data_IF_756141308070
#
_entry.id   IF_756141308070
#
_cell.length_a   1.000
_cell.length_b   1.000
_cell.length_c   1.000
_cell.angle_alpha   90.00
_cell.angle_beta   90.00
_cell.angle_gamma   90.00
#
_symmetry.space_group_name_H-M   'P 1'
#
loop_
_entity.id
_entity.type
_entity.pdbx_description
1 polymer ?
#
# COMPACT_ATOMS: atom_id res chain seq x y z
N UNK A 1 2.56 -73.34 2.34
CA UNK A 1 0.61 -72.33 2.25
C UNK A 1 1.62 -70.57 2.78
N UNK A 2 1.93 -69.69 1.80
CA UNK A 2 2.62 -68.91 2.37
C UNK A 2 2.23 -68.03 1.56
N UNK A 3 1.33 -66.98 2.36
CA UNK A 3 0.33 -65.27 2.86
C UNK A 3 1.62 -64.26 2.29
N UNK A 4 1.16 -63.83 1.23
CA UNK A 4 2.05 -62.66 0.81
C UNK A 4 1.29 -61.46 0.89
N UNK A 5 1.45 -60.53 2.26
CA UNK A 5 0.96 -59.05 2.21
C UNK A 5 1.49 -58.40 1.40
N UNK A 6 0.71 -57.82 0.34
CA UNK A 6 0.45 -56.55 -0.49
C UNK A 6 0.65 -55.16 0.27
N UNK A 7 1.64 -54.76 0.56
CA UNK A 7 1.71 -53.27 1.32
C UNK A 7 1.13 -52.40 -0.19
N UNK A 8 0.19 -51.73 0.19
CA UNK A 8 -0.71 -50.52 -0.82
C UNK A 8 0.41 -48.78 -0.25
N UNK A 9 1.16 -48.96 -0.78
CA UNK A 9 1.76 -47.34 -0.98
C UNK A 9 0.89 -46.52 -1.03
N UNK A 10 -0.03 -45.62 -0.46
CA UNK A 10 -1.02 -44.41 -0.92
C UNK A 10 -0.48 -43.51 -0.69
N UNK A 11 0.09 -42.61 -1.88
CA UNK A 11 0.93 -41.60 -2.42
C UNK A 11 -0.24 -40.24 -1.91
N UNK A 12 0.11 -39.81 -1.37
CA UNK A 12 -0.73 -38.49 -0.51
C UNK A 12 0.46 -37.43 -1.73
N UNK A 13 -0.52 -36.96 -2.87
CA UNK A 13 -0.01 -35.84 -3.61
C UNK A 13 -0.81 -34.77 -3.00
N UNK A 14 0.39 -33.55 -2.19
CA UNK A 14 0.04 -32.53 -1.60
C UNK A 14 0.17 -31.61 -3.10
N UNK A 15 -0.98 -31.05 -3.25
CA UNK A 15 -0.89 -30.26 -4.26
C UNK A 15 -0.80 -28.73 -3.37
N UNK A 16 0.54 -28.28 -3.89
CA UNK A 16 1.11 -27.05 -3.49
C UNK A 16 0.65 -26.21 -4.38
N UNK A 17 -0.33 -24.91 -4.12
CA UNK A 17 -1.27 -24.18 -4.72
C UNK A 17 0.32 -23.04 -4.17
N UNK A 18 0.41 -23.12 -5.39
CA UNK A 18 1.55 -21.88 -5.83
C UNK A 18 1.35 -20.61 -6.04
N UNK A 19 2.23 -19.58 -6.06
CA UNK A 19 2.12 -18.31 -5.67
C UNK A 19 1.22 -17.58 -6.74
N UNK A 20 0.34 -18.15 -7.87
CA UNK A 20 -0.72 -17.74 -8.95
C UNK A 20 -2.01 -17.81 -8.12
N UNK A 21 -2.46 -18.74 -7.40
CA UNK A 21 -3.60 -18.58 -6.45
C UNK A 21 -3.83 -17.84 -5.19
N UNK A 22 -2.63 -16.95 -5.03
CA UNK A 22 -2.47 -16.09 -4.05
C UNK A 22 -2.64 -14.64 -4.68
N UNK A 23 -2.20 -14.47 -5.84
CA UNK A 23 -2.46 -13.29 -6.76
C UNK A 23 -3.76 -13.11 -7.20
N UNK A 24 -4.49 -14.48 -7.43
CA UNK A 24 -5.98 -14.55 -8.00
C UNK A 24 -6.76 -13.95 -6.94
N UNK A 25 -6.48 -14.14 -5.36
CA UNK A 25 -7.30 -13.99 -4.56
C UNK A 25 -7.36 -12.37 -4.41
N UNK A 26 -6.18 -11.38 -4.43
CA UNK A 26 -6.00 -10.24 -3.97
C UNK A 26 -6.93 -9.56 -4.91
N UNK A 27 -6.33 -9.55 -6.27
CA UNK A 27 -7.33 -8.44 -7.20
C UNK A 27 -9.26 -9.10 -6.66
N UNK A 28 -9.36 -10.43 -6.74
CA UNK A 28 -10.35 -11.48 -6.51
C UNK A 28 -11.62 -10.74 -5.40
N UNK A 29 -10.86 -10.13 -4.14
CA UNK A 29 -10.86 -9.81 -2.90
C UNK A 29 -11.69 -8.28 -2.85
N UNK A 30 -10.14 -7.60 -4.18
CA UNK A 30 -10.63 -5.84 -4.46
C UNK A 30 -11.87 -5.99 -5.69
N UNK A 31 -12.19 -7.08 -6.34
CA UNK A 31 -13.30 -7.21 -7.08
C UNK A 31 -14.62 -7.28 -6.05
N UNK A 32 -14.47 -7.40 -4.76
CA UNK A 32 -15.38 -7.42 -4.85
C UNK A 32 -15.96 -6.32 -3.13
N UNK A 33 -15.24 -5.70 -3.55
CA UNK A 33 -15.21 -4.04 -2.82
C UNK A 33 -17.24 -3.52 -2.85
N UNK A 34 -16.88 -2.90 -1.95
CA UNK A 34 -18.79 -2.56 -2.00
C UNK A 34 -18.63 -1.26 -2.91
N UNK A 35 -17.72 -0.44 -3.03
CA UNK A 35 -17.64 0.81 -4.22
C UNK A 35 -17.35 -0.13 -5.70
N UNK A 36 -17.14 -1.18 -5.92
CA UNK A 36 -16.64 -1.72 -7.25
C UNK A 36 -18.52 -2.97 -7.22
N UNK A 37 -19.76 -2.61 -7.01
CA UNK A 37 -20.78 -3.58 -7.11
C UNK A 37 -21.01 -2.38 -8.42
N UNK A 38 -21.48 -2.79 -9.43
CA UNK A 38 -22.11 -2.31 -10.47
C UNK A 38 -20.85 -1.93 -11.61
N UNK A 39 -19.61 -2.21 -10.66
CA UNK A 39 -18.67 -1.46 -11.96
C UNK A 39 -18.69 -2.59 -13.03
N UNK A 40 -17.42 -1.89 -13.98
CA UNK A 40 -17.48 -2.70 -15.15
C UNK A 40 -15.91 -2.78 -15.42
N UNK A 41 -15.38 -4.28 -15.17
CA UNK A 41 -14.15 -4.50 -15.56
C UNK A 41 -13.63 -4.49 -17.43
N UNK A 42 -12.80 -3.34 -17.03
CA UNK A 42 -12.18 -3.06 -19.01
C UNK A 42 -11.11 -3.42 -19.01
N UNK A 43 -10.25 -4.14 -18.11
CA UNK A 43 -9.13 -5.00 -18.14
C UNK A 43 -8.81 -5.71 -17.40
N UNK A 44 -7.60 -6.96 -17.22
CA UNK A 44 -7.12 -7.70 -16.59
C UNK A 44 -6.64 -8.44 -17.06
N UNK A 45 -4.85 -8.51 -16.74
CA UNK A 45 -4.13 -9.67 -17.09
C UNK A 45 -3.19 -10.13 -15.57
N UNK A 46 -3.26 -11.26 -15.89
CA UNK A 46 -2.06 -12.25 -14.76
C UNK A 46 -0.73 -12.61 -15.56
N UNK A 47 -0.13 -12.81 -14.64
CA UNK A 47 1.41 -13.75 -14.37
C UNK A 47 2.01 -12.75 -16.21
N UNK A 48 2.32 -11.89 -15.71
CA UNK A 48 3.15 -11.05 -17.07
C UNK A 48 4.34 -10.92 -16.78
N UNK A 49 5.67 -11.10 -16.98
CA UNK A 49 6.92 -11.31 -16.35
C UNK A 49 7.15 -9.64 -16.95
N UNK A 50 7.57 -9.22 -15.98
CA UNK A 50 7.32 -7.74 -16.18
C UNK A 50 8.98 -7.03 -15.00
N UNK A 51 9.82 -6.25 -15.79
CA UNK A 51 10.40 -5.02 -14.93
C UNK A 51 9.45 -3.44 -15.08
N UNK A 52 9.51 -3.33 -13.62
CA UNK A 52 8.55 -2.13 -13.22
C UNK A 52 9.26 -1.22 -12.56
N UNK A 53 9.17 0.33 -12.91
CA UNK A 53 9.41 1.22 -11.53
C UNK A 53 8.41 1.70 -11.15
N UNK A 54 8.29 1.87 -9.45
CA UNK A 54 6.67 2.13 -9.12
C UNK A 54 7.46 3.74 -7.91
N UNK A 55 6.90 4.59 -8.37
CA UNK A 55 7.15 5.74 -7.95
C UNK A 55 6.74 5.53 -6.28
N UNK A 56 7.60 5.95 -5.63
CA UNK A 56 7.76 6.70 -4.43
C UNK A 56 7.58 7.74 -3.94
N UNK A 57 7.49 8.44 -4.47
CA UNK A 57 7.30 9.82 -5.01
C UNK A 57 6.53 11.06 -5.54
N UNK A 58 6.60 12.79 -5.60
CA UNK A 58 5.79 12.51 -7.22
C UNK A 58 6.35 12.42 -8.49
N UNK A 59 5.66 12.58 -9.53
CA UNK A 59 5.61 12.45 -10.80
C UNK A 59 6.07 13.44 -11.65
N UNK A 60 7.21 13.77 -11.86
CA UNK A 60 7.31 14.88 -12.41
C UNK A 60 8.28 14.42 -14.51
N UNK A 61 8.12 15.43 -15.42
CA UNK A 61 8.98 15.23 -16.39
C UNK A 61 9.45 16.65 -16.78
N UNK A 62 11.22 16.43 -16.62
CA UNK A 62 12.40 17.38 -16.40
C UNK A 62 12.85 17.38 -17.83
N UNK A 63 13.21 18.14 -18.88
CA UNK A 63 13.87 18.11 -20.06
C UNK A 63 13.56 17.28 -20.91
N UNK A 64 12.51 16.78 -20.79
CA UNK A 64 11.79 15.28 -21.72
C UNK A 64 11.52 14.59 -20.82
N UNK A 65 12.62 14.25 -19.72
CA UNK A 65 12.40 12.65 -19.41
C UNK A 65 11.56 12.60 -18.00
N UNK A 66 10.93 11.59 -18.16
CA UNK A 66 10.10 11.28 -16.63
C UNK A 66 11.34 11.27 -15.89
N UNK A 67 10.77 11.52 -14.60
CA UNK A 67 11.28 11.66 -13.21
C UNK A 67 10.71 11.71 -11.90
N UNK A 68 11.05 11.24 -11.16
CA UNK A 68 10.66 10.18 -9.68
C UNK A 68 11.16 11.23 -8.79
N UNK A 69 10.60 11.72 -7.69
CA UNK A 69 11.38 12.31 -6.38
C UNK A 69 11.86 11.06 -5.74
N UNK A 70 11.68 10.12 -5.69
CA UNK A 70 11.87 8.77 -5.54
C UNK A 70 11.83 7.40 -6.04
N UNK A 71 11.96 6.18 -6.15
CA UNK A 71 11.53 5.13 -6.60
C UNK A 71 11.79 3.69 -6.63
N UNK A 72 10.94 2.64 -6.96
CA UNK A 72 11.50 1.64 -6.68
C UNK A 72 11.71 0.32 -8.09
N UNK A 73 12.45 0.24 -8.70
CA UNK A 73 12.84 -1.24 -9.55
C UNK A 73 12.29 -2.52 -8.96
N UNK A 74 11.69 -3.01 -9.47
CA UNK A 74 11.13 -4.43 -9.01
C UNK A 74 11.35 -5.32 -10.66
N UNK A 75 11.62 -6.47 -10.21
CA UNK A 75 11.56 -7.47 -11.73
C UNK A 75 11.03 -8.69 -10.89
N UNK A 76 9.65 -9.57 -11.96
CA UNK A 76 9.05 -10.12 -11.69
C UNK A 76 7.36 -10.66 -12.32
N UNK A 77 6.37 -10.75 -11.85
CA UNK A 77 5.36 -11.26 -12.76
C UNK A 77 4.67 -10.21 -11.81
N UNK A 78 3.56 -9.77 -12.57
CA UNK A 78 2.44 -8.69 -12.75
C UNK A 78 1.14 -9.05 -13.12
N UNK A 79 0.48 -9.01 -12.66
CA UNK A 79 -1.44 -8.77 -12.39
C UNK A 79 -1.88 -7.83 -12.21
N UNK A 80 -2.56 -7.34 -13.01
CA UNK A 80 -3.34 -6.10 -12.88
C UNK A 80 -4.80 -5.94 -13.16
N UNK A 81 -5.50 -4.78 -12.99
CA UNK A 81 -7.04 -4.50 -13.08
C UNK A 81 -7.21 -3.15 -13.36
N UNK A 82 -7.99 -3.10 -14.00
CA UNK A 82 -8.93 -1.47 -14.38
C UNK A 82 -10.68 -1.88 -14.41
N UNK A 83 -11.14 -1.04 -13.22
CA UNK A 83 -12.35 -0.82 -13.23
C UNK A 83 -12.59 0.90 -13.56
N UNK A 84 -14.03 0.64 -14.67
CA UNK A 84 -14.47 1.82 -14.24
C UNK A 84 -15.93 1.62 -13.41
N UNK A 85 -15.96 2.47 -12.23
CA UNK A 85 -16.89 3.00 -11.31
C UNK A 85 -18.25 2.86 -11.86
N UNK A 86 -19.06 2.51 -11.10
CA UNK A 86 -20.49 2.93 -11.16
C UNK A 86 -20.89 4.40 -11.02
N UNK A 87 -21.60 5.20 -11.91
CA UNK A 87 -22.08 6.53 -11.52
C UNK A 87 -22.44 7.03 -9.99
N UNK A 88 -22.57 5.98 -8.92
CA UNK A 88 -23.22 6.20 -7.70
C UNK A 88 -21.59 6.06 -6.63
N UNK A 89 -20.94 5.55 -7.14
CA UNK A 89 -19.48 5.24 -6.48
C UNK A 89 -18.27 6.17 -6.87
N UNK A 90 -18.02 7.03 -5.93
CA UNK A 90 -16.87 8.06 -6.07
C UNK A 90 -15.27 7.33 -5.91
N UNK A 91 -14.64 8.15 -6.83
CA UNK A 91 -13.21 6.83 -7.04
C UNK A 91 -12.41 6.90 -5.61
N UNK A 92 -12.25 8.16 -5.03
CA UNK A 92 -11.75 8.16 -3.73
C UNK A 92 -12.03 7.10 -2.68
N UNK A 93 -13.62 6.55 -2.57
CA UNK A 93 -13.95 5.62 -1.58
C UNK A 93 -13.40 4.28 -2.17
N UNK A 94 -13.30 3.91 -4.05
CA UNK A 94 -12.86 3.03 -3.99
C UNK A 94 -11.58 2.84 -3.70
N UNK A 95 -10.53 3.89 -3.45
CA UNK A 95 -9.53 3.65 -3.41
C UNK A 95 -9.13 3.47 -1.83
N UNK A 96 -9.81 3.93 -1.09
CA UNK A 96 -9.78 3.93 -0.10
C UNK A 96 -10.35 2.25 0.47
N UNK A 97 -11.07 1.99 0.19
CA UNK A 97 -11.50 0.46 0.66
C UNK A 97 -10.53 -0.67 0.01
N UNK A 98 -9.74 -0.14 -1.51
CA UNK A 98 -8.80 -1.33 -1.29
C UNK A 98 -7.72 -1.12 -0.93
N UNK A 99 -7.44 0.26 -0.31
CA UNK A 99 -5.89 0.43 0.70
C UNK A 99 -5.78 -0.34 1.82
N UNK A 100 -7.53 -0.33 2.54
CA UNK A 100 -7.79 -0.20 3.95
C UNK A 100 -7.95 -2.02 3.84
N UNK A 101 -8.62 -2.47 2.56
CA UNK A 101 -8.21 -4.27 2.29
C UNK A 101 -7.10 -4.73 2.53
N UNK A 102 -6.28 -3.85 1.86
CA UNK A 102 -4.63 -4.63 1.90
C UNK A 102 -4.02 -4.20 3.49
N UNK A 103 -4.56 -3.32 3.33
CA UNK A 103 -3.65 -3.06 5.07
C UNK A 103 -4.20 -4.00 5.86
N UNK A 104 -5.38 -3.90 6.02
CA UNK A 104 -6.39 -5.38 7.30
C UNK A 104 -5.55 -6.70 6.64
N UNK A 105 -5.30 -6.88 5.50
CA UNK A 105 -4.36 -8.27 4.97
C UNK A 105 -2.70 -8.21 5.42
N UNK A 106 -2.15 -7.49 6.01
CA UNK A 106 -0.62 -7.09 6.63
C UNK A 106 -0.09 -6.43 5.69
N UNK A 107 -0.42 -5.33 4.67
CA UNK A 107 -0.13 -4.77 3.68
C UNK A 107 0.59 -3.61 4.69
N UNK A 108 1.87 -3.16 4.26
CA UNK A 108 2.69 -2.37 4.52
C UNK A 108 2.45 -0.77 3.92
N UNK A 109 2.24 0.26 4.15
CA UNK A 109 2.10 1.54 2.77
C UNK A 109 3.94 1.70 2.86
N UNK A 110 4.15 2.44 2.04
CA UNK A 110 5.24 2.65 1.16
C UNK A 110 5.26 3.96 1.08
N UNK A 111 4.20 4.65 0.19
CA UNK A 111 3.90 5.76 -0.61
C UNK A 111 2.33 5.98 -0.94
N UNK A 112 1.93 7.32 -0.40
CA UNK A 112 0.52 7.63 -1.18
C UNK A 112 0.55 9.33 -0.90
N UNK A 113 -0.25 9.17 -2.35
CA UNK A 113 -0.50 10.87 -2.84
C UNK A 113 -1.71 11.09 -2.94
N UNK A 114 -2.08 11.97 -3.11
CA UNK A 114 -3.47 12.33 -3.25
C UNK A 114 -3.21 14.07 -4.34
N UNK A 115 -4.70 13.90 -5.23
CA UNK A 115 -4.32 15.73 -6.37
C UNK A 115 -3.42 15.97 -6.43
N UNK A 116 -2.55 17.09 -6.51
CA UNK A 116 -1.33 17.35 -7.08
C UNK A 116 -0.39 17.14 -6.84
N UNK A 117 -0.43 16.56 -5.08
CA UNK A 117 0.78 16.08 -4.56
C UNK A 117 1.39 14.51 -5.31
N UNK A 118 0.67 14.54 -6.52
CA UNK A 118 1.43 13.27 -6.83
C UNK A 118 1.82 13.55 -8.27
N UNK A 119 1.49 14.92 -8.45
CA UNK A 119 2.36 15.41 -9.88
C UNK A 119 0.91 15.16 -10.85
N UNK A 120 1.14 15.41 -12.32
CA UNK A 120 0.45 15.09 -13.48
C UNK A 120 -0.08 13.67 -13.57
N UNK A 121 -1.14 13.88 -14.05
CA UNK A 121 -2.39 12.89 -13.88
C UNK A 121 -2.08 12.12 -15.36
N UNK A 122 -1.75 12.83 -16.28
CA UNK A 122 -0.94 12.45 -17.65
C UNK A 122 -0.07 11.48 -17.43
N UNK A 123 0.89 11.72 -16.66
CA UNK A 123 1.91 11.02 -16.51
C UNK A 123 1.94 9.78 -15.49
N UNK A 124 0.79 9.78 -14.66
CA UNK A 124 0.42 8.19 -14.05
C UNK A 124 -0.37 7.29 -15.11
N UNK A 125 -0.95 7.94 -16.38
CA UNK A 125 -1.71 7.05 -16.82
C UNK A 125 -0.74 6.70 -18.13
N UNK A 126 -0.04 7.49 -18.48
CA UNK A 126 0.62 6.80 -20.01
C UNK A 126 1.92 6.99 -19.38
N UNK A 127 2.94 6.92 -18.48
CA UNK A 127 4.45 6.88 -18.56
C UNK A 127 4.31 5.65 -17.13
N UNK A 128 3.56 5.34 -16.28
CA UNK A 128 3.57 4.56 -15.12
C UNK A 128 2.45 3.48 -15.44
N UNK A 129 1.44 4.14 -15.58
CA UNK A 129 0.70 2.50 -15.90
C UNK A 129 0.03 2.00 -17.33
N UNK A 130 0.90 2.80 -18.08
CA UNK A 130 0.71 2.42 -19.90
C UNK A 130 -1.15 2.27 -20.02
N UNK A 131 -1.58 3.18 -19.27
CA UNK A 131 -3.19 2.84 -19.46
C UNK A 131 -3.85 4.24 -19.24
N UNK A 132 -4.07 4.91 -21.14
CA UNK A 132 -4.52 6.38 -21.37
C UNK A 132 -5.98 6.40 -20.32
N UNK A 133 -6.80 5.74 -20.28
CA UNK A 133 -8.03 5.37 -19.30
C UNK A 133 -7.56 5.89 -18.04
N UNK A 134 -6.92 5.72 -17.80
CA UNK A 134 -6.34 6.39 -16.42
C UNK A 134 -6.51 7.98 -16.15
N UNK A 135 -6.47 8.69 -17.17
CA UNK A 135 -6.47 10.11 -17.48
C UNK A 135 -7.26 10.94 -16.68
N UNK A 136 -6.70 12.30 -16.06
CA UNK A 136 -8.27 12.70 -15.33
C UNK A 136 -7.47 14.50 -14.92
N UNK A 137 -8.33 14.64 -14.27
CA UNK A 137 -7.71 16.39 -13.76
C UNK A 137 -6.65 15.91 -12.47
N UNK A 138 -5.72 16.86 -12.39
CA UNK A 138 -4.38 16.22 -11.35
C UNK A 138 -4.94 16.49 -9.61
N UNK A 139 -6.17 17.17 -9.65
CA UNK A 139 -6.69 17.42 -8.61
C UNK A 139 -7.35 16.28 -7.87
N UNK A 140 -8.12 15.22 -8.99
CA UNK A 140 -9.09 14.06 -8.48
C UNK A 140 -8.11 12.50 -9.20
N UNK A 141 -6.86 12.80 -8.39
CA UNK A 141 -5.89 11.46 -8.65
C UNK A 141 -5.85 10.98 -6.96
N UNK A 142 -5.69 9.26 -6.96
CA UNK A 142 -4.91 8.89 -5.60
C UNK A 142 -3.84 7.71 -6.16
N UNK A 143 -2.71 7.74 -5.40
CA UNK A 143 -2.18 6.87 -5.69
C UNK A 143 -1.67 5.80 -3.96
N UNK A 144 -1.48 4.62 -4.28
CA UNK A 144 -0.57 4.07 -3.14
C UNK A 144 0.19 2.87 -3.75
N UNK A 145 1.51 2.75 -3.00
CA UNK A 145 2.08 1.88 -2.65
C UNK A 145 2.37 1.10 -1.85
N UNK A 146 2.18 -0.01 -1.79
CA UNK A 146 1.85 -1.49 -0.41
C UNK A 146 3.02 -2.27 -0.97
N UNK A 147 3.91 -2.84 0.12
CA UNK A 147 4.13 -3.76 0.39
C UNK A 147 3.73 -4.77 1.43
N UNK A 148 3.49 -5.85 0.55
CA UNK A 148 2.54 -7.47 1.14
C UNK A 148 3.87 -7.94 2.41
N UNK A 149 2.78 -8.61 3.41
CA UNK A 149 3.53 -9.00 4.55
C UNK A 149 4.63 -10.20 3.96
N UNK A 150 4.32 -11.11 3.00
CA UNK A 150 5.49 -11.82 2.64
C UNK A 150 6.94 -11.01 2.42
N UNK A 151 6.74 -9.89 1.94
CA UNK A 151 8.32 -9.19 1.77
C UNK A 151 8.06 -9.49 0.12
N UNK A 152 7.80 -10.47 -0.66
CA UNK A 152 7.81 -10.85 -2.07
C UNK A 152 6.70 -9.92 -2.81
N UNK A 153 5.18 -9.35 -2.32
CA UNK A 153 4.37 -8.74 -2.76
C UNK A 153 4.48 -6.68 -3.37
N UNK A 154 4.18 -6.70 -4.20
CA UNK A 154 3.85 -5.34 -3.89
C UNK A 154 2.27 -4.79 -4.68
N UNK A 155 1.72 -3.86 -3.95
CA UNK A 155 0.15 -3.57 -4.32
C UNK A 155 0.43 -2.33 -5.08
N UNK A 156 -0.16 -1.69 -5.75
CA UNK A 156 0.17 -0.64 -6.92
C UNK A 156 -1.63 0.21 -6.89
N UNK A 157 -2.16 0.73 -6.18
CA UNK A 157 -3.56 1.38 -6.46
C UNK A 157 -3.16 3.15 -6.98
N UNK A 158 -4.11 2.79 -7.78
CA UNK A 158 -4.32 4.35 -8.47
C UNK A 158 -5.86 4.54 -8.71
N UNK A 159 -6.38 5.34 -8.23
CA UNK A 159 -8.02 5.96 -8.63
C UNK A 159 -7.72 7.72 -9.19
N UNK A 160 -8.42 7.54 -9.74
CA UNK A 160 -8.90 8.90 -10.63
C UNK A 160 -10.47 9.18 -11.02
N UNK A 161 -10.60 10.40 -10.66
CA UNK A 161 -12.24 10.60 -11.42
C UNK A 161 -11.80 11.35 -12.94
N UNK A 162 -11.97 11.32 -13.85
CA UNK A 162 -11.84 11.21 -15.46
C UNK A 162 -12.70 12.79 -15.62
N UNK A 163 -12.13 13.72 -16.59
CA UNK A 163 -13.12 14.71 -16.83
C UNK A 163 -14.36 14.83 -17.21
N UNK A 164 -14.89 13.72 -17.23
CA UNK A 164 -16.09 13.15 -17.67
C UNK A 164 -16.74 12.60 -16.35
N UNK A 165 -16.79 12.81 -15.50
CA UNK A 165 -17.03 12.61 -13.91
C UNK A 165 -17.16 11.05 -14.06
N UNK A 166 -16.29 10.22 -14.56
CA UNK A 166 -16.28 8.56 -14.64
C UNK A 166 -15.36 8.09 -13.62
N UNK A 167 -15.29 7.85 -12.35
CA UNK A 167 -14.75 7.02 -11.72
C UNK A 167 -13.96 5.93 -12.05
N UNK A 168 -12.43 5.67 -11.85
CA UNK A 168 -11.79 4.80 -12.25
C UNK A 168 -10.46 4.47 -11.30
N UNK A 169 -10.64 3.01 -10.86
CA UNK A 169 -9.87 1.90 -10.30
C UNK A 169 -8.55 1.61 -10.99
N UNK A 170 -7.49 1.25 -10.58
CA UNK A 170 -6.34 0.67 -10.96
C UNK A 170 -5.70 -0.25 -9.68
N UNK A 171 -5.88 -1.16 -9.94
CA UNK A 171 -4.54 -2.14 -9.25
C UNK A 171 -3.71 -3.11 -9.78
N UNK A 172 -2.58 -3.00 -9.44
CA UNK A 172 -1.30 -3.85 -9.44
C UNK A 172 -1.03 -5.09 -8.65
N UNK A 173 -0.82 -6.04 -8.75
CA UNK A 173 -0.11 -6.54 -8.29
C UNK A 173 1.56 -7.50 -8.31
N UNK A 174 2.08 -6.75 -7.86
CA UNK A 174 3.55 -7.23 -8.45
C UNK A 174 4.29 -8.39 -7.53
N UNK A 175 4.66 -9.82 -7.68
CA UNK A 175 5.14 -10.46 -7.58
C UNK A 175 6.72 -10.98 -7.84
N UNK A 176 7.63 -10.60 -6.59
CA UNK A 176 9.18 -10.65 -7.13
C UNK A 176 9.53 -11.75 -6.60
N UNK A 177 10.79 -11.93 -6.24
CA UNK A 177 11.11 -12.69 -5.34
C UNK A 177 11.86 -12.19 -3.79
N UNK A 178 12.17 -10.83 -3.85
CA UNK A 178 12.80 -9.81 -3.08
C UNK A 178 12.41 -8.89 -2.93
N UNK A 179 11.81 -7.93 -2.07
CA UNK A 179 11.96 -6.45 -2.10
C UNK A 179 12.92 -6.41 -1.11
N UNK A 180 13.86 -4.81 -1.87
CA UNK A 180 14.63 -4.50 -0.96
C UNK A 180 14.30 -4.15 0.76
N UNK A 181 15.69 -4.25 1.39
CA UNK A 181 15.61 -4.10 2.85
C UNK A 181 15.62 -2.50 3.15
N UNK A 182 14.97 -2.74 4.50
CA UNK A 182 14.94 -0.75 4.32
C UNK A 182 13.50 -0.02 3.98
N UNK A 183 12.75 -0.38 3.36
CA UNK A 183 11.63 0.16 2.03
C UNK A 183 10.32 0.89 3.99
N UNK A 184 10.90 1.74 4.23
CA UNK A 184 10.16 2.70 4.88
C UNK A 184 9.00 3.65 4.50
N UNK A 185 7.74 4.08 4.67
CA UNK A 185 7.39 5.11 4.47
C UNK A 185 8.08 6.15 4.44
N UNK A 186 7.63 7.24 3.47
CA UNK A 186 8.44 8.44 3.43
C UNK A 186 7.36 9.54 5.20
N UNK A 187 7.91 10.25 5.32
CA UNK A 187 7.42 11.23 6.21
C UNK A 187 6.04 12.49 5.68
N UNK A 188 6.03 12.07 4.24
CA UNK A 188 4.74 12.84 3.40
C UNK A 188 3.92 11.92 3.87
N UNK A 189 4.19 10.64 3.47
CA UNK A 189 3.07 9.64 3.27
C UNK A 189 2.39 9.26 4.78
N UNK A 190 3.32 9.06 5.64
CA UNK A 190 3.00 9.21 7.51
C UNK A 190 2.23 9.97 7.61
N UNK A 191 2.87 11.38 7.50
CA UNK A 191 2.22 12.70 7.43
C UNK A 191 0.14 12.65 7.18
N UNK A 192 -0.04 11.99 6.37
CA UNK A 192 -1.30 11.99 5.36
C UNK A 192 -1.87 11.33 5.86
N UNK A 193 -1.20 9.83 6.74
CA UNK A 193 -1.76 8.98 6.90
C UNK A 193 -2.88 9.19 8.44
N UNK A 194 -1.92 9.69 8.78
CA UNK A 194 -1.97 10.54 10.36
C UNK A 194 -3.26 11.53 10.21
N UNK A 195 -3.04 12.39 9.12
CA UNK A 195 -4.26 13.10 9.23
C UNK A 195 -5.71 12.40 8.23
N UNK A 196 -5.50 11.70 7.60
CA UNK A 196 -6.54 10.94 6.96
C UNK A 196 -7.05 10.36 7.62
N UNK A 197 -6.45 8.99 8.09
CA UNK A 197 -6.80 7.69 9.12
C UNK A 197 -7.13 7.71 10.73
N UNK A 198 -6.43 9.34 10.96
CA UNK A 198 -6.37 9.16 12.09
C UNK A 198 -5.83 8.70 13.04
N UNK A 199 -4.92 7.48 12.58
CA UNK A 199 -4.75 6.34 13.12
C UNK A 199 -2.90 5.87 12.20
N UNK A 200 -2.14 5.27 12.82
CA UNK A 200 -1.12 4.22 12.13
C UNK A 200 -0.49 3.61 13.09
N UNK A 201 -0.72 2.13 12.77
CA UNK A 201 0.16 0.92 12.93
C UNK A 201 1.69 0.90 13.02
N UNK A 202 2.23 0.98 14.36
CA UNK A 202 3.36 0.94 14.46
C UNK A 202 3.80 -0.46 15.15
N UNK A 203 4.40 -1.26 13.83
CA UNK A 203 4.78 -2.18 13.52
C UNK A 203 6.28 -2.48 13.86
N UNK A 204 6.86 -3.61 14.07
CA UNK A 204 8.44 -3.77 13.72
C UNK A 204 9.02 -4.38 15.13
N UNK A 205 10.34 -5.17 14.70
CA UNK A 205 10.89 -5.27 16.21
C UNK A 205 11.65 -4.24 16.22
N UNK A 206 12.60 -4.30 17.67
CA UNK A 206 13.95 -3.33 17.78
C UNK A 206 14.35 -1.93 16.70
N UNK A 207 15.01 -3.36 15.42
CA UNK A 207 15.82 -2.85 14.34
C UNK A 207 14.52 -2.09 13.90
N UNK A 208 13.88 -2.32 13.53
CA UNK A 208 12.93 -1.54 12.68
C UNK A 208 12.02 -0.32 13.33
N UNK A 209 12.24 -0.29 14.39
CA UNK A 209 11.76 0.94 14.98
C UNK A 209 12.80 1.84 14.71
N UNK A 210 13.74 1.64 15.22
CA UNK A 210 14.97 2.42 14.46
C UNK A 210 15.17 3.07 13.40
N UNK A 211 14.85 2.21 12.20
CA UNK A 211 14.54 2.97 11.15
C UNK A 211 13.39 3.54 10.84
N UNK A 212 12.59 3.34 11.21
CA UNK A 212 11.40 4.30 10.87
C UNK A 212 11.46 5.63 11.66
N UNK A 213 11.90 5.60 12.93
CA UNK A 213 11.52 6.96 13.69
C UNK A 213 12.49 7.80 13.14
N UNK A 214 13.29 8.29 12.29
CA UNK A 214 13.49 9.30 11.46
C UNK A 214 12.52 9.58 10.24
N UNK A 215 11.52 9.28 10.25
CA UNK A 215 10.49 9.46 9.31
C UNK A 215 9.18 9.58 9.79
N UNK A 216 9.07 8.86 10.66
CA UNK A 216 7.61 9.27 11.96
C UNK A 216 8.10 10.78 12.64
N UNK A 217 9.55 10.98 13.26
CA UNK A 217 9.54 12.52 13.82
C UNK A 217 9.87 13.62 12.51
N UNK A 218 10.40 13.24 11.42
CA UNK A 218 10.22 14.03 10.16
C UNK A 218 8.72 14.35 10.08
N UNK A 219 7.58 13.57 10.03
CA UNK A 219 6.19 13.77 9.81
C UNK A 219 5.43 14.36 10.89
N UNK A 220 5.46 13.77 11.92
CA UNK A 220 5.16 14.73 13.19
C UNK A 220 5.78 16.44 13.22
N UNK A 221 6.92 16.49 12.99
CA UNK A 221 7.36 17.69 13.24
C UNK A 221 6.94 18.66 12.07
N UNK A 222 6.15 18.10 11.04
CA UNK A 222 5.92 19.17 9.70
C UNK A 222 4.58 19.33 9.95
N UNK A 223 3.92 18.94 11.03
CA UNK A 223 2.35 19.27 11.67
C UNK A 223 2.73 19.87 12.90
N UNK A 224 3.03 20.64 13.74
CA UNK A 224 3.22 21.12 15.21
C UNK A 224 2.03 20.86 15.48
N UNK A 225 0.82 20.98 15.27
CA UNK A 225 -0.41 20.58 16.12
C UNK A 225 -0.24 19.60 16.38
N UNK A 226 -0.65 18.72 15.49
CA UNK A 226 -0.78 17.02 16.00
C UNK A 226 -0.17 16.82 17.28
N UNK A 227 -1.19 16.57 18.05
CA UNK A 227 -0.93 15.44 19.17
C UNK A 227 -1.21 14.37 19.55
N UNK A 228 -0.58 13.18 19.87
CA UNK A 228 -1.30 11.78 19.21
C UNK A 228 -1.02 10.82 20.71
N UNK A 229 -1.78 9.96 21.04
CA UNK A 229 -1.45 8.85 22.16
C UNK A 229 -1.15 7.78 21.58
N UNK A 230 0.49 6.99 22.13
CA UNK A 230 0.54 5.78 22.13
C UNK A 230 0.42 5.15 22.48
N UNK A 231 -0.55 3.66 22.06
CA UNK A 231 -0.77 2.69 23.03
C UNK A 231 -0.45 1.04 22.77
N UNK A 232 -0.37 0.13 23.50
CA UNK A 232 0.23 -0.99 23.22
C UNK A 232 1.65 -1.22 23.94
N UNK A 233 2.19 -2.65 23.43
CA UNK A 233 2.92 -3.07 24.60
C UNK A 233 4.50 -2.19 24.39
N UNK A 234 4.62 -1.49 23.20
CA UNK A 234 6.36 -0.72 22.94
C UNK A 234 5.93 0.79 23.41
N UNK A 235 4.39 1.12 23.25
CA UNK A 235 4.31 2.35 23.61
C UNK A 235 5.61 3.69 24.16
N UNK A 236 5.83 2.86 25.40
CA UNK A 236 7.03 3.42 25.72
C UNK A 236 8.07 4.20 25.22
N UNK A 237 8.90 2.75 24.47
CA UNK A 237 9.69 2.58 23.90
C UNK A 237 10.05 3.94 22.40
N UNK A 238 8.54 3.55 21.91
CA UNK A 238 8.17 4.63 20.58
C UNK A 238 8.49 5.94 21.29
N UNK A 239 8.09 6.42 22.05
CA UNK A 239 7.54 7.91 22.56
C UNK A 239 8.97 8.16 22.85
N UNK A 240 10.18 7.48 23.52
CA UNK A 240 11.47 7.16 24.33
C UNK A 240 12.04 7.87 22.93
N UNK A 241 12.32 7.42 22.03
CA UNK A 241 13.14 7.00 20.63
C UNK A 241 12.21 8.28 19.93
N UNK A 242 11.03 8.67 19.91
CA UNK A 242 10.67 10.31 19.28
C UNK A 242 10.92 11.21 19.82
N UNK A 243 10.92 11.22 21.12
CA UNK A 243 11.87 12.45 21.92
C UNK A 243 12.97 12.56 21.68
N UNK A 244 13.95 11.89 21.66
CA UNK A 244 15.04 11.54 21.45
C UNK A 244 15.15 11.97 20.00
N UNK A 245 14.53 12.21 18.97
CA UNK A 245 14.74 12.18 17.32
C UNK A 245 13.80 13.66 17.33
N UNK A 246 13.83 14.31 18.32
CA UNK A 246 13.32 15.62 18.55
C UNK A 246 11.83 16.24 18.09
N UNK A 247 11.41 15.33 18.64
CA UNK A 247 9.72 14.96 18.35
C UNK A 247 9.66 15.99 20.14
N UNK A 248 8.43 17.00 20.58
CA UNK A 248 8.30 17.72 21.74
C UNK A 248 7.30 16.38 22.66
N UNK A 249 7.93 16.00 23.81
CA UNK A 249 7.49 15.06 24.53
C UNK A 249 5.87 15.16 25.07
N UNK A 250 5.51 16.62 24.92
CA UNK A 250 4.17 16.98 25.74
C UNK A 250 2.97 17.01 24.03
N UNK A 251 3.90 16.33 23.31
CA UNK A 251 2.34 16.18 22.31
C UNK A 251 2.25 14.77 21.83
N UNK A 252 3.22 14.16 22.96
CA UNK A 252 3.12 12.72 23.05
C UNK A 252 2.47 11.95 24.12
N UNK A 253 1.60 11.24 24.29
CA UNK A 253 0.67 10.67 25.83
C UNK A 253 0.67 9.24 25.31
N UNK A 254 1.01 9.16 26.80
CA UNK A 254 1.19 6.84 26.81
C UNK A 254 -0.76 6.72 26.53
N UNK A 255 -1.05 5.65 26.00
CA UNK A 255 -2.41 5.39 26.64
C UNK A 255 -2.13 3.79 27.06
N UNK A 256 -2.84 2.98 26.90
CA UNK A 256 -3.13 1.70 27.60
C UNK A 256 -2.07 0.59 26.97
N UNK A 257 -1.90 0.43 27.41
CA UNK A 257 -0.32 -1.09 26.83
C UNK A 257 -1.36 -2.26 27.01
N UNK A 258 -2.34 -2.25 26.43
CA UNK A 258 -3.48 -3.34 26.17
C UNK A 258 -2.95 -3.65 24.57
N UNK A 259 -2.86 -5.32 24.47
CA UNK A 259 -2.76 -5.54 23.01
C UNK A 259 -1.26 -5.79 22.51
N UNK A 260 -0.92 -6.59 21.52
CA UNK A 260 0.88 -6.91 21.07
C UNK A 260 0.83 -5.79 19.74
N UNK A 261 -0.25 -5.15 19.05
CA UNK A 261 0.61 -4.18 18.21
C UNK A 261 0.43 -2.56 18.85
N UNK A 262 1.27 -2.02 18.52
CA UNK A 262 1.92 -0.92 19.52
C UNK A 262 0.81 0.19 17.95
N UNK A 263 -0.26 0.99 18.26
CA UNK A 263 -0.75 2.01 17.16
C UNK A 263 -0.06 3.70 18.05
N UNK A 264 -0.25 4.49 17.04
CA UNK A 264 -0.80 5.99 17.41
C UNK A 264 -1.67 6.55 16.63
N UNK A 265 -2.41 7.13 17.19
CA UNK A 265 -3.47 7.64 17.09
C UNK A 265 -3.68 9.16 17.58
N UNK A 266 -4.26 10.26 16.43
CA UNK A 266 -4.48 11.52 16.70
C UNK A 266 -5.16 11.78 17.63
N UNK A 267 -4.86 12.76 18.45
CA UNK A 267 -5.81 13.21 19.52
C UNK A 267 -6.70 14.35 19.15
N UNK A 268 -7.54 14.70 19.32
CA UNK A 268 -8.85 16.06 19.12
C UNK A 268 -8.17 16.91 18.96
#
# INVERSE_FOLDING_TARGET
>A
MTIRIGFLFAVVSTLYAGPLAAAQTVLDAVSQLPSLVDSRLLEQTAGQPAEKIYPLGSVRRISGQLRFSDELTVRGERHRATWQLSAVHAADSAFTQGRELLQAAGARLLYWCQGRDCGPSNLWANAVFDNARLYGPDERQLYALLAGASGQELFALYAVTRGNGRGMLHVEQFMTDELPDGLYPAAATLLLQLQTDQRLELTGNQGEIRAEIPQLARALNRDSSLRVVLSGAQAASWREQLVSAGVRATRMELGEETGAATRMDVLP
#
